data_IF_658176877024
#
_entry.id   IF_658176877024
#
_cell.length_a   1.000
_cell.length_b   1.000
_cell.length_c   1.000
_cell.angle_alpha   90.00
_cell.angle_beta   90.00
_cell.angle_gamma   90.00
#
_symmetry.space_group_name_H-M   'P 1'
#
loop_
_entity.id
_entity.type
_entity.pdbx_description
1 polymer ?
#
# COMPACT_ATOMS: atom_id res chain seq x y z
N UNK A 1 14.20 -34.34 13.17
CA UNK A 1 14.43 -33.88 11.98
C UNK A 1 13.16 -32.52 12.28
N UNK A 2 13.63 -31.56 12.03
CA UNK A 2 13.53 -30.05 12.87
C UNK A 2 13.38 -28.94 11.38
N UNK A 3 11.99 -28.67 11.04
CA UNK A 3 11.63 -27.78 9.79
C UNK A 3 12.75 -26.32 9.79
N UNK A 4 12.74 -26.49 9.07
CA UNK A 4 13.70 -25.26 8.60
C UNK A 4 12.48 -24.25 8.15
N UNK A 5 12.32 -23.54 9.66
CA UNK A 5 11.23 -22.28 9.51
C UNK A 5 12.24 -21.10 8.49
N UNK A 6 11.87 -20.59 7.64
CA UNK A 6 12.96 -19.63 6.75
C UNK A 6 13.01 -18.39 7.54
N UNK A 7 14.19 -18.19 8.31
CA UNK A 7 13.73 -17.05 9.07
C UNK A 7 12.84 -15.76 8.71
N UNK A 8 11.42 -15.93 9.66
CA UNK A 8 10.85 -15.13 9.71
C UNK A 8 11.75 -13.76 10.08
N UNK A 9 12.87 -12.75 9.04
CA UNK A 9 13.68 -11.81 9.11
C UNK A 9 11.98 -10.38 9.72
N UNK A 10 12.25 -10.16 10.81
CA UNK A 10 11.75 -9.76 11.95
C UNK A 10 12.59 -8.35 11.68
N UNK A 11 13.43 -8.01 10.90
CA UNK A 11 13.62 -6.34 10.37
C UNK A 11 12.80 -6.11 10.71
N UNK A 12 12.55 -5.12 12.14
CA UNK A 12 11.81 -4.36 12.56
C UNK A 12 12.14 -3.16 12.15
N UNK A 13 10.69 -2.96 11.03
CA UNK A 13 10.85 -2.10 10.03
C UNK A 13 10.67 -0.72 10.93
N UNK A 14 11.73 0.05 10.72
CA UNK A 14 11.38 0.95 11.55
C UNK A 14 10.74 2.36 11.44
N UNK A 15 9.67 2.63 11.99
CA UNK A 15 8.90 3.27 11.15
C UNK A 15 9.06 4.42 10.74
N UNK A 16 10.39 5.25 11.62
CA UNK A 16 10.79 6.39 11.02
C UNK A 16 11.97 6.34 9.84
N UNK A 17 12.13 5.08 9.11
CA UNK A 17 13.04 5.06 7.73
C UNK A 17 11.24 5.14 6.56
N UNK A 18 10.68 4.26 7.03
CA UNK A 18 9.45 4.43 6.12
C UNK A 18 8.87 5.87 6.47
N UNK A 19 9.04 6.65 7.58
CA UNK A 19 8.42 8.47 7.63
C UNK A 19 9.17 9.17 6.87
N UNK A 20 10.86 9.20 6.68
CA UNK A 20 11.87 9.80 6.24
C UNK A 20 11.67 9.43 4.75
N UNK A 21 11.04 8.18 4.06
CA UNK A 21 11.51 8.35 2.84
C UNK A 21 9.98 8.65 2.03
N UNK A 22 9.17 8.19 3.03
CA UNK A 22 7.76 8.94 2.68
C UNK A 22 6.83 10.30 2.85
N UNK A 23 8.33 10.69 3.30
CA UNK A 23 7.95 12.73 3.36
C UNK A 23 7.60 13.22 1.87
N UNK A 24 7.46 12.20 1.31
CA UNK A 24 6.93 13.33 -0.46
C UNK A 24 5.43 12.19 -0.07
N UNK A 25 5.21 11.66 0.87
CA UNK A 25 3.86 10.83 0.47
C UNK A 25 2.79 11.77 1.11
N UNK A 26 1.09 11.27 0.83
CA UNK A 26 0.13 12.37 1.52
C UNK A 26 -0.25 10.96 2.21
N UNK A 27 -0.51 10.96 3.20
CA UNK A 27 -1.46 9.47 4.37
C UNK A 27 -2.78 9.63 3.57
N UNK A 28 -3.11 8.30 3.10
CA UNK A 28 -4.79 8.37 3.03
C UNK A 28 -5.69 7.12 3.53
N UNK A 29 -7.04 7.25 3.97
CA UNK A 29 -7.85 6.09 4.18
C UNK A 29 -8.36 5.31 2.81
N UNK A 30 -8.04 4.09 3.25
CA UNK A 30 -8.36 3.40 2.07
C UNK A 30 -9.33 2.13 2.14
N UNK A 31 -10.23 1.98 2.23
CA UNK A 31 -11.32 0.78 2.22
C UNK A 31 -10.75 -0.47 1.30
N UNK A 32 -11.05 -1.45 1.84
CA UNK A 32 -10.69 -2.67 0.75
C UNK A 32 -11.74 -3.54 1.05
N UNK A 33 -11.87 -4.06 0.09
CA UNK A 33 -12.91 -5.95 0.27
C UNK A 33 -12.07 -6.77 -0.34
N UNK A 34 -12.80 -7.76 -0.52
CA UNK A 34 -12.24 -9.14 -0.04
C UNK A 34 -12.59 -9.65 -1.94
N UNK A 35 -12.08 -9.76 -2.98
CA UNK A 35 -12.26 -10.22 -4.19
C UNK A 35 -11.65 -11.62 -4.76
N UNK A 36 -11.74 -12.89 -4.88
CA UNK A 36 -11.38 -14.15 -4.99
C UNK A 36 -10.56 -14.22 -4.04
N UNK A 37 -10.75 -13.88 -3.11
CA UNK A 37 -9.76 -14.28 -1.71
C UNK A 37 -8.37 -13.29 -2.03
N UNK A 38 -8.04 -12.47 -2.81
CA UNK A 38 -7.25 -11.31 -2.57
C UNK A 38 -7.90 -9.95 -2.02
N UNK A 39 -7.10 -9.01 -1.05
CA UNK A 39 -7.71 -8.04 -0.72
C UNK A 39 -6.88 -6.53 -1.93
N UNK A 40 -8.23 -6.58 -2.18
CA UNK A 40 -8.55 -5.23 -3.28
C UNK A 40 -8.78 -3.88 -2.58
N UNK A 41 -8.26 -2.88 -2.76
CA UNK A 41 -8.05 -1.08 -2.95
C UNK A 41 -9.62 -1.00 -3.54
N UNK A 42 -10.70 -0.62 -2.88
CA UNK A 42 -11.51 -0.19 -3.70
C UNK A 42 -12.51 1.23 -3.48
N UNK A 43 -11.86 2.20 -2.41
CA UNK A 43 -12.03 3.46 -1.96
C UNK A 43 -10.59 4.21 -1.52
N UNK A 44 -10.57 5.52 -1.40
CA UNK A 44 -9.55 5.78 -1.34
C UNK A 44 -10.10 7.52 -0.71
N UNK A 45 -10.01 7.72 0.33
CA UNK A 45 -10.21 8.96 1.26
C UNK A 45 -9.07 9.79 1.23
N UNK A 46 -8.76 11.23 0.55
CA UNK A 46 -8.10 11.91 0.62
C UNK A 46 -8.60 13.32 0.94
N UNK A 47 -7.91 13.99 1.95
CA UNK A 47 -8.30 15.39 2.44
C UNK A 47 -9.67 16.17 2.41
N UNK A 48 -10.61 14.63 2.95
CA UNK A 48 -12.23 14.79 2.95
C UNK A 48 -12.64 14.49 1.65
N UNK A 49 -11.97 14.31 0.57
CA UNK A 49 -12.47 13.61 -0.67
C UNK A 49 -12.35 12.26 -0.71
N UNK A 50 -13.53 11.63 -1.47
CA UNK A 50 -13.43 9.92 -1.58
C UNK A 50 -13.62 9.58 -3.16
N UNK A 51 -12.41 8.74 -3.29
CA UNK A 51 -12.58 8.62 -4.91
C UNK A 51 -12.82 6.99 -5.24
N UNK A 52 -13.59 6.60 -5.57
CA UNK A 52 -13.63 4.87 -6.37
C UNK A 52 -12.56 4.55 -7.08
N UNK A 53 -12.17 2.96 -6.60
CA UNK A 53 -11.53 2.71 -7.74
C UNK A 53 -12.02 1.95 -8.24
N UNK A 54 -11.88 1.98 -10.03
CA UNK A 54 -12.79 1.76 -11.41
C UNK A 54 -11.91 0.48 -11.58
N UNK A 55 -10.70 0.10 -11.54
CA UNK A 55 -9.63 -1.11 -11.66
C UNK A 55 -8.64 -1.19 -10.99
N UNK A 56 -8.22 -2.03 -10.38
CA UNK A 56 -7.34 -2.83 -9.81
C UNK A 56 -6.10 -3.55 -10.49
N UNK A 57 -5.05 -3.42 -10.37
CA UNK A 57 -4.19 -3.70 -11.21
C UNK A 57 -2.75 -4.71 -10.63
N UNK A 58 -3.49 -5.11 -9.43
CA UNK A 58 -2.33 -6.05 -8.85
C UNK A 58 -1.28 -5.09 -8.06
N UNK A 59 -0.41 -5.90 -6.77
CA UNK A 59 0.48 -5.11 -6.11
C UNK A 59 1.76 -6.07 -6.18
N UNK A 60 2.69 -4.92 -5.63
CA UNK A 60 4.17 -5.23 -5.31
C UNK A 60 4.86 -5.18 -4.57
N UNK A 61 5.64 -6.01 -3.56
CA UNK A 61 6.33 -4.79 -2.88
C UNK A 61 7.67 -4.31 -2.81
N UNK A 62 8.12 -3.36 -2.49
CA UNK A 62 9.45 -2.48 -2.30
C UNK A 62 10.17 -3.00 -1.89
N UNK A 63 11.00 -3.81 -1.69
CA UNK A 63 12.23 -3.76 -0.79
C UNK A 63 13.08 -2.44 -0.25
N UNK A 64 13.08 -1.67 -1.04
CA UNK A 64 13.26 -0.64 -0.66
C UNK A 64 12.50 0.44 0.13
N UNK A 65 11.27 0.51 -0.06
CA UNK A 65 10.68 1.23 0.47
C UNK A 65 10.09 0.25 2.12
N UNK A 66 10.25 -0.58 1.94
CA UNK A 66 10.02 -1.60 2.86
C UNK A 66 8.03 -1.50 2.87
N UNK A 67 7.40 -1.36 1.64
CA UNK A 67 6.66 -1.07 1.03
C UNK A 67 5.67 -1.88 0.83
N UNK A 68 4.25 -2.55 0.33
CA UNK A 68 3.80 -2.93 -0.90
C UNK A 68 3.26 -1.51 -1.84
N UNK A 69 3.27 -1.37 -2.94
CA UNK A 69 3.09 -0.70 -4.05
C UNK A 69 1.38 -1.58 -4.57
N UNK A 70 0.63 -0.93 -4.56
CA UNK A 70 -0.60 -1.35 -5.31
C UNK A 70 -1.25 0.05 -6.73
N UNK A 71 -1.12 -0.52 -7.77
CA UNK A 71 -1.67 0.22 -9.01
C UNK A 71 -3.10 -0.12 -9.17
N UNK A 72 -3.62 1.17 -9.22
CA UNK A 72 -5.56 1.44 -9.50
C UNK A 72 -5.62 2.40 -10.84
N UNK A 73 -6.67 2.48 -11.04
CA UNK A 73 -7.20 3.24 -11.49
C UNK A 73 -8.29 3.89 -10.97
N UNK A 74 -8.09 5.48 -10.82
CA UNK A 74 -9.75 6.26 -10.22
C UNK A 74 -10.25 6.56 -11.91
N UNK A 75 -11.39 6.52 -11.93
CA UNK A 75 -12.01 7.02 -13.35
C UNK A 75 -11.20 6.59 -14.91
N UNK A 76 -10.33 7.39 -15.23
CA UNK A 76 -9.52 7.27 -16.42
C UNK A 76 -7.63 6.94 -16.02
N UNK A 77 -7.76 7.99 -14.71
CA UNK A 77 -6.53 8.10 -14.36
C UNK A 77 -5.63 7.03 -13.87
N UNK A 78 -4.50 6.54 -13.95
CA UNK A 78 -4.11 5.31 -13.61
C UNK A 78 -2.69 6.28 -12.13
N UNK A 79 -2.84 5.60 -11.00
CA UNK A 79 -2.27 5.84 -9.80
C UNK A 79 -2.05 5.03 -8.81
N UNK A 80 -0.87 5.05 -8.56
CA UNK A 80 -0.49 4.25 -7.22
C UNK A 80 -0.71 4.58 -5.72
N UNK A 81 -0.95 3.66 -4.78
CA UNK A 81 -0.79 3.64 -4.06
C UNK A 81 -0.07 3.00 -3.02
N UNK A 82 0.49 2.75 -1.89
CA UNK A 82 1.33 2.41 -0.72
C UNK A 82 0.83 2.15 0.10
N UNK A 83 0.93 0.60 0.78
CA UNK A 83 0.84 0.32 2.05
C UNK A 83 1.95 -0.50 2.57
N UNK A 84 2.14 0.28 4.10
CA UNK A 84 3.37 -0.26 5.02
C UNK A 84 2.43 0.33 6.44
N UNK A 85 3.23 -0.65 7.42
CA UNK A 85 3.08 -0.45 8.41
C UNK A 85 1.31 -0.28 9.07
N UNK A 86 0.63 -0.96 8.41
CA UNK A 86 -1.10 -0.85 8.60
C UNK A 86 -1.29 0.62 8.08
N UNK A 87 -0.51 1.54 7.20
CA UNK A 87 -0.99 2.94 6.61
C UNK A 87 -1.13 2.92 5.80
N UNK A 88 -1.69 3.43 4.76
CA UNK A 88 -1.88 3.74 3.35
C UNK A 88 -1.68 5.32 3.03
N UNK A 89 -0.82 5.33 2.06
CA UNK A 89 -0.51 6.51 1.44
C UNK A 89 -0.30 6.44 -0.02
N UNK A 90 0.07 8.03 -0.89
CA UNK A 90 -0.02 8.26 -2.22
C UNK A 90 1.02 9.51 -2.69
N UNK A 91 1.98 9.18 -3.33
CA UNK A 91 2.85 9.81 -3.82
C UNK A 91 1.87 11.59 -4.78
N UNK A 92 2.34 12.49 -3.91
CA UNK A 92 1.38 13.56 -4.83
C UNK A 92 2.34 13.55 -5.44
N UNK A 93 1.81 13.86 -7.12
CA UNK A 93 2.09 14.17 -8.35
C UNK A 93 2.46 16.10 -8.32
#
# INVERSE_FOLDING_TARGET
MFYDDPASGNATINPALISRRARNFTGVIVETRTVDGAVEPYRITMHGKTYTVTKYLGCRYDPNLCATEHGIFIGKHQTLIWHADGRWFVQPR
#
